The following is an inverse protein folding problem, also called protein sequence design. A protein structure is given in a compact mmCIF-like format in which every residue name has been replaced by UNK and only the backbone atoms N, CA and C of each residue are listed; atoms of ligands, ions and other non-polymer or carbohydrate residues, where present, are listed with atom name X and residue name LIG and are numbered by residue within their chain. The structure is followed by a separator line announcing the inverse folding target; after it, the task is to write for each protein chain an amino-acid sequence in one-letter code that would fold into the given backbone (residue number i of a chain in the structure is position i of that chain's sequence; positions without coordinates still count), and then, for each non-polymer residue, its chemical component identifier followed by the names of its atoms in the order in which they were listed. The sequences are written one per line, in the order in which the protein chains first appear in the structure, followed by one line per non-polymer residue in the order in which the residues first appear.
data_IF_585762157655
#
_entry.id   IF_585762157655
#
_cell.length_a   1.000
_cell.length_b   1.000
_cell.length_c   1.000
_cell.angle_alpha   90.00
_cell.angle_beta   90.00
_cell.angle_gamma   90.00
#
_symmetry.space_group_name_H-M   'P 1'
#
loop_
_entity.id
_entity.type
_entity.pdbx_description
1 polymer ?
#
# COMPACT_ATOMS: atom_id res chain seq x y z
N UNK A 1 29.20 -18.26 -10.58
CA UNK A 1 27.85 -17.85 -10.53
C UNK A 1 27.81 -18.12 -8.99
N UNK A 2 28.86 -19.07 -8.05
CA UNK A 2 28.90 -18.95 -6.96
C UNK A 2 29.23 -17.51 -6.17
N UNK A 3 30.52 -16.84 -7.16
CA UNK A 3 30.72 -15.65 -6.24
C UNK A 3 29.92 -14.43 -6.03
N UNK A 4 28.99 -14.44 -7.23
CA UNK A 4 28.15 -13.31 -6.92
C UNK A 4 27.28 -13.43 -5.56
N UNK A 5 26.62 -14.47 -5.24
CA UNK A 5 25.89 -14.86 -4.14
C UNK A 5 26.82 -14.70 -2.97
N UNK A 6 28.27 -14.96 -3.18
CA UNK A 6 28.71 -14.93 -1.67
C UNK A 6 29.16 -13.31 -1.07
N UNK A 7 28.66 -12.81 -2.61
CA UNK A 7 29.32 -11.51 -2.65
C UNK A 7 28.27 -10.51 -2.06
N UNK A 8 26.64 -11.00 -2.42
CA UNK A 8 25.63 -10.55 -1.94
C UNK A 8 25.34 -10.52 -0.49
N UNK A 9 25.28 -11.87 -0.12
CA UNK A 9 25.16 -12.10 0.88
C UNK A 9 26.22 -11.61 2.26
N UNK A 10 27.13 -11.29 2.14
CA UNK A 10 28.20 -10.22 2.96
C UNK A 10 27.70 -8.83 2.41
N UNK A 11 27.03 -8.08 1.47
CA UNK A 11 26.03 -6.91 1.14
C UNK A 11 24.99 -6.85 2.37
N UNK A 12 24.69 -8.22 2.21
CA UNK A 12 23.38 -8.06 3.40
C UNK A 12 23.28 -8.34 4.65
N UNK A 13 25.00 -8.80 5.19
CA UNK A 13 25.34 -8.82 6.38
C UNK A 13 25.77 -7.32 6.96
N UNK A 14 26.53 -6.90 5.84
CA UNK A 14 27.13 -5.55 6.11
C UNK A 14 25.39 -4.32 6.54
N UNK A 15 24.66 -4.70 5.47
CA UNK A 15 23.07 -4.16 5.63
C UNK A 15 22.12 -4.51 7.21
N UNK A 16 22.29 -5.62 7.71
CA UNK A 16 22.22 -5.62 8.86
C UNK A 16 22.88 -5.79 9.68
N UNK A 17 23.74 -5.36 10.21
CA UNK A 17 24.85 -4.31 11.06
C UNK A 17 24.47 -2.71 10.85
N UNK A 18 24.14 -1.64 9.83
CA UNK A 18 24.06 -0.21 10.05
C UNK A 18 22.15 -0.74 10.24
N UNK A 19 20.92 -1.48 9.81
CA UNK A 19 20.18 -1.47 10.86
C UNK A 19 20.16 -1.69 11.96
N UNK A 20 21.25 -2.41 12.74
CA UNK A 20 21.31 -2.83 14.45
C UNK A 20 21.78 -0.96 14.64
N UNK A 21 22.85 -0.43 13.97
CA UNK A 21 23.45 0.84 14.32
C UNK A 21 22.47 2.04 14.11
N UNK A 22 21.19 1.86 13.59
CA UNK A 22 20.42 2.73 13.07
C UNK A 22 20.50 3.57 12.22
N UNK A 23 21.50 3.00 11.29
CA UNK A 23 21.98 3.50 9.98
C UNK A 23 21.30 3.65 8.84
N UNK A 24 20.24 3.79 8.42
CA UNK A 24 19.17 3.48 7.63
C UNK A 24 19.20 3.87 6.50
N UNK A 25 19.75 5.13 6.12
CA UNK A 25 20.02 4.71 4.68
C UNK A 25 21.46 4.05 4.05
N UNK A 26 22.59 3.78 5.00
CA UNK A 26 23.45 2.90 4.55
C UNK A 26 23.03 1.63 4.54
N UNK A 27 22.07 1.24 5.65
CA UNK A 27 21.37 -0.75 4.75
C UNK A 27 20.89 -0.22 3.42
N UNK A 28 20.03 0.82 3.29
CA UNK A 28 19.12 0.80 2.22
C UNK A 28 20.17 0.52 0.78
N UNK A 29 21.46 1.29 1.37
CA UNK A 29 22.61 1.16 -0.29
C UNK A 29 23.15 -0.10 -0.32
N UNK A 30 23.62 -0.66 0.71
CA UNK A 30 24.07 -2.03 1.31
C UNK A 30 23.06 -3.32 0.81
N UNK A 31 21.88 -3.27 1.04
CA UNK A 31 20.84 -4.07 0.49
C UNK A 31 20.77 -3.64 -0.88
N UNK A 32 20.07 -2.55 -1.45
CA UNK A 32 20.31 -1.82 -2.71
C UNK A 32 21.50 -2.84 -3.82
N UNK A 33 22.55 -2.50 -3.08
CA UNK A 33 24.24 -3.35 -3.66
C UNK A 33 24.06 -4.58 -3.58
N UNK A 34 23.38 -5.42 -3.05
CA UNK A 34 23.08 -6.60 -2.74
C UNK A 34 22.35 -7.22 -3.58
N UNK A 35 20.74 -6.53 -4.20
CA UNK A 35 19.58 -6.73 -4.68
C UNK A 35 20.34 -6.52 -6.22
N UNK A 36 21.07 -5.59 -6.60
CA UNK A 36 22.25 -5.31 -8.17
C UNK A 36 22.68 -6.86 -7.84
N UNK A 37 23.58 -8.24 -7.40
CA UNK A 37 24.23 -9.23 -7.19
C UNK A 37 23.59 -10.08 -7.62
N UNK A 38 21.91 -10.02 -6.09
CA UNK A 38 21.16 -11.32 -6.09
C UNK A 38 19.83 -11.03 -6.19
N UNK A 39 19.41 -10.34 -7.53
CA UNK A 39 17.85 -9.74 -7.88
C UNK A 39 16.59 -10.74 -7.54
N UNK A 40 17.02 -12.27 -6.87
CA UNK A 40 15.96 -13.19 -7.47
C UNK A 40 16.15 -12.89 -5.07
N UNK A 41 16.91 -12.48 -4.45
CA UNK A 41 16.59 -12.59 -2.76
C UNK A 41 15.14 -11.80 -2.17
N UNK A 42 14.61 -12.94 -1.81
CA UNK A 42 13.37 -12.25 -1.12
C UNK A 42 14.01 -11.22 0.45
N UNK A 43 14.99 -12.15 1.10
CA UNK A 43 15.00 -11.48 2.30
C UNK A 43 16.16 -9.77 2.48
N UNK A 44 16.76 -9.80 0.98
CA UNK A 44 17.59 -8.50 0.74
C UNK A 44 15.99 -7.36 0.27
N UNK A 45 14.89 -7.75 -0.31
CA UNK A 45 13.94 -7.14 -0.34
C UNK A 45 13.14 -6.37 0.89
N UNK A 46 12.92 -8.04 1.64
CA UNK A 46 11.81 -7.60 3.25
C UNK A 46 12.80 -7.16 4.00
N UNK A 47 14.10 -6.76 3.81
CA UNK A 47 14.88 -5.98 5.06
C UNK A 47 15.55 -4.75 4.67
N UNK A 48 15.28 -4.54 3.08
CA UNK A 48 15.46 -3.21 2.58
C UNK A 48 13.87 -2.51 3.07
N UNK A 49 12.55 -3.44 2.54
CA UNK A 49 11.52 -2.38 3.26
C UNK A 49 11.52 -2.20 4.61
N UNK A 50 12.13 -2.71 5.50
CA UNK A 50 12.29 -2.58 7.00
C UNK A 50 13.04 -1.14 6.92
N UNK A 51 13.96 -1.03 6.12
CA UNK A 51 15.04 0.17 6.13
C UNK A 51 14.09 1.26 5.93
N UNK A 52 13.37 1.06 5.02
CA UNK A 52 12.57 2.11 4.47
C UNK A 52 11.07 2.56 5.12
N UNK A 53 10.70 1.38 6.17
CA UNK A 53 9.42 1.48 7.19
C UNK A 53 10.44 2.44 8.58
N UNK A 54 11.60 2.09 8.52
CA UNK A 54 12.32 2.86 9.69
C UNK A 54 12.51 4.69 9.32
N UNK A 55 12.02 4.87 7.94
CA UNK A 55 12.64 6.37 7.88
C UNK A 55 11.02 6.70 7.18
N UNK A 56 9.59 6.17 7.73
CA UNK A 56 8.67 6.33 6.73
C UNK A 56 8.21 6.69 5.41
N UNK A 57 9.49 6.12 4.84
CA UNK A 57 9.23 5.85 3.11
C UNK A 57 8.03 4.17 2.98
N UNK A 58 6.90 4.82 3.43
CA UNK A 58 5.98 3.67 3.03
C UNK A 58 5.74 3.56 1.55
N UNK A 59 5.68 3.77 0.91
CA UNK A 59 5.76 3.72 -0.82
C UNK A 59 7.08 2.52 -1.37
N UNK A 60 8.46 3.52 -0.66
CA UNK A 60 9.25 2.08 -0.83
C UNK A 60 9.16 0.72 -0.10
N UNK A 61 9.38 0.75 0.81
CA UNK A 61 8.53 -0.25 1.59
C UNK A 61 7.51 -1.02 1.29
N UNK A 62 6.32 -0.53 0.90
CA UNK A 62 5.20 -1.78 0.53
C UNK A 62 6.09 -1.78 -1.64
N UNK A 63 7.26 -1.57 -2.26
CA UNK A 63 7.54 -2.22 -3.17
C UNK A 63 8.06 -2.95 -2.79
N UNK A 64 9.06 -2.97 -2.00
CA UNK A 64 9.67 -3.66 -1.75
C UNK A 64 9.14 -5.21 -1.12
N UNK A 65 7.82 -4.94 -0.30
CA UNK A 65 7.40 -6.32 0.02
C UNK A 65 6.48 -6.80 -1.04
N UNK A 66 5.86 -5.98 -1.90
CA UNK A 66 5.00 -6.65 -3.28
C UNK A 66 6.52 -7.16 -4.23
N UNK A 67 7.72 -7.14 -4.29
CA UNK A 67 9.02 -8.02 -4.98
C UNK A 67 8.91 -9.15 -4.47
N UNK A 68 9.03 -8.58 -2.62
CA UNK A 68 9.15 -9.93 -1.29
C UNK A 68 8.18 -10.98 -2.09
N UNK A 69 6.90 -10.67 -1.95
CA UNK A 69 5.11 -11.68 -2.28
C UNK A 69 5.69 -12.10 -3.70
N UNK A 70 5.94 -11.78 -4.70
CA UNK A 70 6.26 -12.52 -5.88
C UNK A 70 7.37 -13.11 -5.94
N UNK A 71 8.42 -12.93 -5.40
CA UNK A 71 9.43 -13.47 -5.29
C UNK A 71 8.69 -14.98 -4.43
N UNK A 72 8.69 -14.90 -3.31
CA UNK A 72 8.29 -16.32 -2.44
C UNK A 72 6.33 -15.73 -1.21
N UNK A 73 5.30 -16.01 -2.48
CA UNK A 73 4.29 -16.21 -1.90
C UNK A 73 3.82 -16.90 -0.51
N UNK A 74 4.54 -17.57 -0.65
CA UNK A 74 4.46 -18.71 1.20
C UNK A 74 4.82 -18.34 2.16
N UNK A 75 5.93 -16.80 2.09
CA UNK A 75 6.70 -16.59 3.02
C UNK A 75 5.82 -15.50 3.74
N UNK A 76 5.63 -15.37 4.97
CA UNK A 76 4.69 -14.21 5.82
C UNK A 76 5.42 -13.37 6.23
N UNK A 77 6.59 -12.76 5.97
CA UNK A 77 7.27 -11.65 5.90
C UNK A 77 6.73 -10.68 4.63
N UNK A 78 6.59 -10.83 3.79
CA UNK A 78 6.61 -10.06 2.85
C UNK A 78 5.02 -9.20 3.03
N UNK A 79 4.05 -10.49 3.23
CA UNK A 79 3.04 -9.45 3.93
C UNK A 79 2.88 -8.44 5.18
N UNK A 80 3.73 -9.39 6.06
CA UNK A 80 3.80 -8.49 6.99
C UNK A 80 4.60 -7.24 6.76
N UNK A 81 5.06 -6.90 6.40
CA UNK A 81 6.12 -5.93 5.85
C UNK A 81 5.27 -5.08 4.86
N UNK A 82 4.18 -5.31 3.78
CA UNK A 82 2.86 -4.74 3.24
C UNK A 82 2.03 -4.17 4.12
N UNK A 83 1.90 -4.73 5.03
CA UNK A 83 0.98 -4.42 6.33
C UNK A 83 1.08 -3.55 7.07
N UNK A 84 2.89 -3.77 7.75
CA UNK A 84 3.47 -2.55 7.93
C UNK A 84 3.53 -1.47 7.70
N UNK A 85 3.81 -1.68 6.12
CA UNK A 85 3.96 -0.04 5.18
C UNK A 85 2.67 0.98 5.25
N UNK A 86 1.13 -0.33 5.09
CA UNK A 86 -0.07 0.79 4.74
C UNK A 86 -0.51 0.90 6.53
N UNK A 87 -0.16 0.28 7.39
CA UNK A 87 -0.48 0.52 8.89
C UNK A 87 0.54 1.91 9.43
N UNK A 88 1.79 1.99 8.84
CA UNK A 88 2.70 3.26 8.87
C UNK A 88 2.00 4.59 8.23
N UNK A 89 1.30 4.57 7.10
CA UNK A 89 0.63 5.26 6.31
C UNK A 89 -0.68 5.82 6.60
N UNK A 90 -1.00 4.42 7.86
CA UNK A 90 -2.74 4.91 8.49
C UNK A 90 -4.02 4.31 7.74
N UNK A 91 -3.31 3.76 6.37
CA UNK A 91 -4.47 2.78 5.71
C UNK A 91 -4.53 1.69 6.36
N UNK A 92 -5.10 0.98 7.64
CA UNK A 92 -5.53 0.12 7.91
C UNK A 92 -6.45 -0.87 7.80
N UNK A 93 -7.53 -0.43 6.79
CA UNK A 93 -8.34 -0.98 6.01
C UNK A 93 -7.44 -2.47 4.73
N UNK A 94 -6.38 -1.25 3.97
CA UNK A 94 -5.52 -1.64 3.34
C UNK A 94 -4.38 -2.78 4.19
N UNK A 95 -4.26 -2.50 5.18
CA UNK A 95 -3.31 -3.13 6.34
C UNK A 95 -3.90 -4.60 6.52
N UNK A 96 -5.27 -4.83 7.05
CA UNK A 96 -6.07 -5.80 7.05
C UNK A 96 -6.20 -6.35 6.07
N UNK A 97 -6.32 -6.17 4.60
CA UNK A 97 -6.18 -6.57 4.05
C UNK A 97 -4.65 -7.77 3.60
N UNK A 98 -4.00 -7.10 3.59
CA UNK A 98 -2.60 -7.64 3.28
C UNK A 98 -2.22 -8.86 4.33
N UNK A 99 -2.55 -8.42 5.55
CA UNK A 99 -2.64 -9.76 6.03
C UNK A 99 -3.63 -10.66 6.38
N UNK A 100 -4.62 -10.20 6.04
CA UNK A 100 -5.49 -11.20 5.94
C UNK A 100 -4.73 -12.20 4.54
N UNK A 101 -4.32 -11.36 3.33
CA UNK A 101 -4.02 -12.39 1.96
C UNK A 101 -2.78 -13.64 2.58
N UNK A 102 -1.91 -12.48 3.72
CA UNK A 102 -0.76 -13.72 4.29
C UNK A 102 -1.29 -14.95 4.72
N UNK A 103 -2.50 -14.49 5.79
CA UNK A 103 -2.67 -15.88 6.21
C UNK A 103 -3.52 -16.67 5.35
N UNK A 104 -4.01 -16.47 4.19
CA UNK A 104 -4.56 -17.66 2.99
C UNK A 104 -3.52 -18.26 2.59
N UNK A 105 -2.57 -17.43 2.19
CA UNK A 105 -1.30 -18.01 1.65
C UNK A 105 0.15 -18.78 2.57
N UNK A 106 -0.29 -18.21 3.65
CA UNK A 106 0.71 -18.92 4.29
C UNK A 106 0.14 -19.66 5.99
N UNK A 107 -0.13 -20.76 5.58
CA UNK A 107 -1.36 -21.37 6.68
C UNK A 107 -0.59 -21.08 8.06
N UNK A 108 -1.87 -20.73 8.96
CA UNK A 108 -1.56 -20.37 10.57
C UNK A 108 -0.14 -19.74 10.78
N UNK A 109 0.08 -18.65 10.49
CA UNK A 109 1.49 -17.99 10.86
C UNK A 109 0.90 -16.49 11.73
N UNK A 110 1.03 -16.98 13.10
CA UNK A 110 0.46 -16.20 14.36
C UNK A 110 1.20 -14.74 14.59
N UNK A 111 2.18 -14.16 13.35
CA UNK A 111 2.36 -12.70 13.68
C UNK A 111 1.59 -12.16 12.47
N UNK A 112 1.45 -12.77 11.74
CA UNK A 112 0.41 -12.25 10.74
C UNK A 112 -1.14 -12.08 11.50
N UNK A 113 -1.05 -12.84 11.92
CA UNK A 113 -2.82 -13.42 13.22
C UNK A 113 -3.14 -11.71 13.77
N UNK A 114 -1.66 -11.91 15.22
CA UNK A 114 -1.54 -10.37 15.77
C UNK A 114 -1.33 -9.48 15.44
N UNK A 115 -0.75 -9.29 13.83
CA UNK A 115 -0.59 -8.06 13.12
C UNK A 115 -2.27 -7.22 12.51
N UNK A 116 -2.96 -8.57 12.56
CA UNK A 116 -4.20 -8.47 11.98
C UNK A 116 -4.98 -7.81 12.94
N UNK A 117 -5.07 -8.58 13.94
CA UNK A 117 -6.05 -8.17 15.08
C UNK A 117 -5.76 -6.58 15.63
N UNK A 118 -4.23 -6.36 15.77
CA UNK A 118 -4.01 -4.61 16.50
C UNK A 118 -4.18 -4.34 14.75
N UNK A 119 -3.76 -4.35 13.85
CA UNK A 119 -4.54 -3.13 12.36
C UNK A 119 -6.19 -3.22 12.32
N UNK A 120 -6.68 -4.29 13.32
CA UNK A 120 -8.38 -4.34 13.12
C UNK A 120 -9.01 -3.38 14.34
N UNK A 121 -8.07 -3.35 15.93
CA UNK A 121 -8.21 -2.29 16.87
C UNK A 121 -8.08 -0.81 16.65
N UNK A 122 -6.68 -0.65 15.81
CA UNK A 122 -6.32 0.90 15.19
C UNK A 122 -7.64 1.72 14.10
N UNK A 123 -7.93 0.76 13.46
CA UNK A 123 -8.99 0.88 12.48
C UNK A 123 -9.98 1.18 13.13
N UNK A 124 -10.41 0.38 13.97
CA UNK A 124 -11.60 0.52 14.78
C UNK A 124 -11.67 2.05 15.86
N UNK A 125 -10.49 2.57 15.96
CA UNK A 125 -9.94 3.70 17.08
C UNK A 125 -9.98 4.63 15.66
N UNK A 126 -9.60 4.63 14.53
CA UNK A 126 -9.93 5.35 13.56
C UNK A 126 -10.87 6.06 13.44
N UNK A 127 -11.61 4.62 13.48
CA UNK A 127 -13.23 4.89 13.12
C UNK A 127 -14.01 5.81 13.75
N UNK A 128 -14.00 5.30 15.30
CA UNK A 128 -14.79 6.17 16.38
C UNK A 128 -13.92 7.85 16.33
N UNK A 129 -12.91 7.59 16.28
CA UNK A 129 -11.57 9.41 16.04
C UNK A 129 -12.62 9.55 15.03
N UNK A 130 -12.83 9.53 13.66
CA UNK A 130 -13.78 9.98 12.63
C UNK A 130 -15.05 10.36 13.18
N UNK A 131 -15.99 9.56 13.85
CA UNK A 131 -17.03 9.62 14.34
C UNK A 131 -17.21 10.87 15.60
N UNK A 132 -16.39 11.26 16.05
CA UNK A 132 -16.00 12.05 17.34
C UNK A 132 -15.42 13.34 16.54
N UNK A 133 -14.84 13.44 15.61
CA UNK A 133 -14.43 14.28 14.32
C UNK A 133 -15.86 15.44 14.06
N UNK A 134 -16.47 14.29 13.02
CA UNK A 134 -18.14 14.47 12.92
C UNK A 134 -18.77 14.82 13.65
N UNK A 135 -18.92 14.08 14.59
CA UNK A 135 -19.86 14.71 15.80
C UNK A 135 -19.26 16.30 16.31
N UNK A 136 -18.09 16.38 16.79
CA UNK A 136 -18.18 17.76 17.30
C UNK A 136 -18.46 18.84 16.20
N UNK A 137 -18.04 18.93 14.93
CA UNK A 137 -17.94 19.69 13.63
C UNK A 137 -19.57 19.84 13.99
N UNK A 138 -20.37 19.15 13.46
CA UNK A 138 -22.15 19.27 13.73
C UNK A 138 -22.46 20.16 14.60
N UNK A 139 -21.99 19.68 15.97
CA UNK A 139 -22.34 20.69 16.91
C UNK A 139 -21.85 21.84 16.60
N UNK A 140 -20.37 22.34 15.74
CA UNK A 140 -20.03 23.66 16.04
C UNK A 140 -21.29 24.39 14.98
N UNK A 141 -21.18 23.77 13.84
CA UNK A 141 -21.97 24.41 12.63
C UNK A 141 -23.38 24.48 13.40
N UNK A 142 -24.14 23.58 14.18
CA UNK A 142 -25.58 23.93 15.04
C UNK A 142 -25.56 25.08 15.90
N UNK A 143 -24.34 25.32 16.85
CA UNK A 143 -24.36 26.49 17.78
C UNK A 143 -24.20 27.90 17.12
N UNK A 144 -23.45 27.61 15.36
CA UNK A 144 -22.63 28.56 14.64
C UNK A 144 -24.71 29.17 14.17
N UNK A 145 -25.13 28.08 13.56
CA UNK A 145 -26.55 28.63 13.44
C UNK A 145 -27.34 29.34 14.55
N UNK A 146 -27.45 28.56 15.31
CA UNK A 146 -28.10 28.90 16.83
C UNK A 146 -27.77 30.87 16.84
N UNK A 147 -26.51 31.09 16.83
CA UNK A 147 -26.19 32.31 16.77
C UNK A 147 -26.33 33.48 15.87
N UNK A 148 -26.76 32.70 14.88
CA UNK A 148 -26.64 33.89 13.51
C UNK A 148 -28.83 33.57 13.84
N UNK A 149 -29.44 33.07 14.34
CA UNK A 149 -31.03 32.89 14.56
C UNK A 149 -30.66 34.20 15.42
N UNK A 150 -29.92 34.22 16.69
CA UNK A 150 -30.33 35.10 18.07
C UNK A 150 -29.80 36.35 17.06
N UNK A 151 -28.83 36.59 16.81
CA UNK A 151 -28.67 37.82 15.97
C UNK A 151 -29.51 38.42 14.60
N UNK A 152 -30.21 37.55 14.15
CA UNK A 152 -31.26 38.00 13.38
C UNK A 152 -32.41 38.98 14.23
N UNK A 153 -32.64 38.18 15.69
CA UNK A 153 -33.59 38.55 16.39
C UNK A 153 -33.40 39.72 17.41
N UNK A 154 -32.13 40.01 17.21
CA UNK A 154 -31.51 40.96 18.02
C UNK A 154 -31.41 42.73 16.89
N UNK A 155 -31.50 42.34 16.02
CA UNK A 155 -31.03 42.70 14.53
C UNK A 155 -32.03 43.90 14.07
N UNK A 156 -32.19 44.84 13.85
CA UNK A 156 -33.09 46.21 13.36
C UNK A 156 -34.59 46.23 13.64
N UNK A 157 -35.36 46.36 14.04
CA UNK A 157 -37.04 46.35 13.96
C UNK A 157 -37.80 45.85 12.88
N UNK A 158 -37.11 46.81 11.49
CA UNK A 158 -37.61 46.84 10.69
C UNK A 158 -37.36 45.86 9.42
N UNK A 159 -36.25 45.08 9.83
CA UNK A 159 -35.55 43.97 8.90
C UNK A 159 -35.64 42.86 8.87
N UNK A 160 -36.28 42.22 10.20
CA UNK A 160 -35.85 40.58 10.33
C UNK A 160 -35.92 39.60 9.11
N UNK A 161 -34.92 39.18 8.56
CA UNK A 161 -35.14 38.16 7.73
C UNK A 161 -35.73 36.68 7.94
N UNK A 162 -36.05 36.51 8.95
CA UNK A 162 -36.59 35.02 9.42
C UNK A 162 -37.81 35.53 10.36
N UNK A 163 -39.13 35.64 9.68
CA UNK A 163 -40.65 36.24 10.27
C UNK A 163 -40.91 34.87 11.18
N UNK A 164 -40.81 33.61 9.97
CA UNK A 164 -41.17 32.53 10.45
C UNK A 164 -40.04 31.85 11.36
N UNK A 165 -41.21 31.06 12.31
CA UNK A 165 -40.42 30.20 13.49
C UNK A 165 -39.88 29.40 12.77
N UNK A 166 -40.91 28.37 11.83
CA UNK A 166 -40.25 27.19 11.05
C UNK A 166 -38.85 26.97 10.22
N UNK A 167 -38.63 28.64 9.58
CA UNK A 167 -37.84 29.06 9.06
C UNK A 167 -36.55 29.04 9.72
N UNK A 168 -36.49 29.54 10.97
CA UNK A 168 -35.34 29.30 12.46
C UNK A 168 -34.52 27.86 12.23
N UNK A 169 -35.78 26.80 12.56
CA UNK A 169 -35.20 25.71 12.95
C UNK A 169 -34.72 24.85 11.35
N UNK A 170 -35.36 25.05 10.23
CA UNK A 170 -34.87 25.19 8.87
C UNK A 170 -33.38 25.54 9.27
N UNK A 171 -32.74 26.47 8.93
CA UNK A 171 -31.54 27.25 9.13
C UNK A 171 -30.95 26.72 10.31
N UNK A 172 -30.96 26.24 11.65
CA UNK A 172 -30.41 25.74 12.35
C UNK A 172 -29.79 23.93 11.87
N UNK A 173 -30.66 24.00 11.05
CA UNK A 173 -30.63 22.29 10.84
C UNK A 173 -29.66 21.78 9.46
N UNK A 174 -30.05 22.99 8.58
CA UNK A 174 -28.92 22.66 7.48
C UNK A 174 -27.65 23.55 7.89
N UNK A 175 -27.57 24.31 8.96
CA UNK A 175 -26.34 24.62 8.83
C UNK A 175 -25.49 23.27 9.69
N UNK A 176 -26.23 22.57 10.66
CA UNK A 176 -25.71 21.26 11.00
C UNK A 176 -25.28 20.02 9.92
N UNK A 177 -26.17 19.99 9.17
CA UNK A 177 -26.01 19.60 8.17
C UNK A 177 -24.71 19.83 6.92
N UNK A 178 -24.70 21.14 6.86
CA UNK A 178 -23.50 21.79 6.43
C UNK A 178 -22.12 21.51 6.88
N UNK A 179 -21.99 21.61 8.16
CA UNK A 179 -21.29 21.22 9.40
C UNK A 179 -20.33 19.68 9.13
N UNK A 180 -21.90 19.18 8.73
CA UNK A 180 -21.13 17.01 8.77
C UNK A 180 -20.92 17.33 7.09
N UNK A 181 -21.42 17.77 6.19
CA UNK A 181 -20.73 17.77 4.87
C UNK A 181 -19.16 18.26 4.85
N UNK A 182 -18.57 19.50 5.61
CA UNK A 182 -17.71 19.87 6.17
C UNK A 182 -16.71 18.96 6.65
N UNK A 183 -17.31 18.41 7.78
CA UNK A 183 -16.17 17.31 8.63
C UNK A 183 -16.09 16.43 7.69
N UNK A 184 -17.10 15.67 6.72
CA UNK A 184 -16.57 14.51 6.18
C UNK A 184 -15.28 15.29 4.93
N UNK A 185 -15.61 16.05 4.18
CA UNK A 185 -14.71 16.51 3.35
C UNK A 185 -12.94 16.85 4.03
N UNK A 186 -12.93 17.27 5.46
CA UNK A 186 -11.67 17.75 5.77
C UNK A 186 -11.46 16.07 6.29
N UNK A 187 -12.08 14.89 6.67
CA UNK A 187 -12.07 13.48 6.34
C UNK A 187 -11.40 12.60 5.66
N UNK A 188 -12.28 13.41 4.29
CA UNK A 188 -11.41 12.70 3.13
C UNK A 188 -10.59 13.36 2.44
N UNK A 189 -10.11 14.65 2.64
CA UNK A 189 -8.83 15.19 2.46
C UNK A 189 -7.58 14.21 3.66
N UNK A 190 -7.70 14.24 4.89
CA UNK A 190 -6.87 13.44 5.73
C UNK A 190 -6.31 11.92 5.71
N UNK A 191 -7.81 11.30 4.65
CA UNK A 191 -7.64 10.51 3.91
C UNK A 191 -6.70 10.15 2.96
N UNK A 192 -6.63 11.21 1.63
CA UNK A 192 -6.34 11.26 0.55
C UNK A 192 -4.86 11.53 0.89
N UNK A 193 -4.38 12.54 2.19
CA UNK A 193 -3.11 12.89 2.25
C UNK A 193 -2.47 11.39 2.58
N UNK A 194 -3.10 10.66 3.59
CA UNK A 194 -2.69 9.02 4.29
C UNK A 194 -2.35 8.05 2.66
N UNK A 195 -3.49 8.32 1.91
CA UNK A 195 -3.19 7.27 1.11
C UNK A 195 -1.99 7.83 -0.59
N UNK A 196 -1.81 9.24 -0.23
CA UNK A 196 -0.78 9.64 -1.12
C UNK A 196 1.06 8.96 -0.44
N UNK A 197 1.08 8.97 0.44
CA UNK A 197 2.16 8.11 0.97
C UNK A 197 2.61 6.76 0.69
N UNK A 198 1.54 6.29 0.28
CA UNK A 198 1.65 4.49 -0.35
C UNK A 198 1.57 4.96 -2.18
N UNK A 199 1.99 5.90 -2.67
CA UNK A 199 1.67 6.58 -3.85
C UNK A 199 3.26 6.78 -4.45
N UNK A 200 3.99 6.79 -5.56
CA UNK A 200 5.27 7.06 -5.96
C UNK A 200 5.48 8.33 -5.56
N UNK A 201 6.30 8.98 -5.08
CA UNK A 201 6.83 10.48 -5.00
C UNK A 201 6.89 11.32 -6.84
N UNK A 202 6.52 12.57 -7.14
CA UNK A 202 6.48 12.89 -8.07
C UNK A 202 7.97 13.01 -9.10
N UNK A 203 8.57 13.03 -8.56
CA UNK A 203 9.89 12.20 -8.85
C UNK A 203 9.76 11.65 -10.18
N UNK A 204 9.56 10.03 -9.55
CA UNK A 204 9.45 9.23 -10.27
C UNK A 204 8.85 9.19 -11.32
N UNK A 205 7.24 9.62 -11.05
CA UNK A 205 6.31 10.07 -11.82
C UNK A 205 6.78 10.69 -13.13
N UNK A 206 7.39 11.74 -12.87
CA UNK A 206 7.71 12.60 -13.73
C UNK A 206 9.18 11.69 -15.00
N UNK A 207 9.83 10.80 -14.10
CA UNK A 207 11.16 10.05 -14.84
C UNK A 207 9.88 9.11 -15.80
N UNK A 208 8.89 8.36 -15.72
CA UNK A 208 8.36 7.24 -15.80
C UNK A 208 7.37 7.97 -16.93
N UNK A 209 7.48 9.31 -17.12
CA UNK A 209 6.73 10.20 -18.13
C UNK A 209 7.85 10.50 -19.64
N UNK A 210 8.89 10.79 -19.17
CA UNK A 210 10.28 11.24 -19.71
C UNK A 210 11.17 10.09 -20.49
N UNK A 211 10.26 8.95 -19.83
CA UNK A 211 11.08 7.28 -20.21
C UNK A 211 10.71 7.30 -21.71
N UNK A 212 10.96 7.00 -23.07
CA UNK A 212 10.73 6.68 -24.15
C UNK A 212 10.20 5.38 -24.27
N UNK A 213 8.81 5.18 -24.88
CA UNK A 213 8.51 3.81 -24.71
C UNK A 213 9.28 2.61 -24.98
N UNK A 214 9.65 2.07 -24.13
CA UNK A 214 10.78 0.79 -23.99
C UNK A 214 10.10 -0.51 -25.15
N UNK A 215 10.32 -0.26 -26.08
CA UNK A 215 9.74 -1.51 -27.28
C UNK A 215 10.08 -2.49 -26.57
N UNK A 216 9.21 -3.64 -26.87
CA UNK A 216 9.35 -5.05 -26.23
C UNK A 216 10.52 -5.74 -27.41
N UNK A 217 11.72 -6.24 -26.21
CA UNK A 217 12.58 -7.10 -26.62
C UNK A 217 11.99 -8.42 -26.80
N UNK A 218 11.68 -8.56 -28.20
CA UNK A 218 11.10 -9.98 -28.59
C UNK A 218 12.43 -10.77 -28.62
N UNK A 219 12.51 -11.44 -27.02
CA UNK A 219 13.69 -12.54 -27.11
C UNK A 219 12.30 -13.92 -27.49
N UNK A 220 12.04 -14.03 -28.66
CA UNK A 220 11.71 -15.08 -29.18
C UNK A 220 11.98 -15.23 -31.24
N UNK A 221 13.09 -15.01 -31.03
CA UNK A 221 13.59 -15.08 -32.37
C UNK A 221 13.49 -17.10 -32.75
N UNK A 222 12.89 -17.59 -33.68
CA UNK A 222 12.60 -19.09 -33.88
C UNK A 222 14.12 -19.70 -34.08
N UNK A 223 13.55 -21.12 -33.93
CA UNK A 223 14.18 -22.31 -33.80
C UNK A 223 13.27 -22.99 -35.04
N UNK A 224 12.96 -22.86 -36.20
CA UNK A 224 11.72 -23.87 -36.74
C UNK A 224 12.46 -24.79 -37.61
N UNK A 225 13.16 -25.48 -37.54
CA UNK A 225 13.73 -26.97 -38.22
C UNK A 225 12.07 -28.21 -38.59
N UNK A 226 12.41 -28.34 -40.13
CA UNK A 226 10.65 -29.14 -40.20
C UNK A 226 10.92 -29.94 -40.17
N UNK A 227 9.76 -30.64 -39.20
CA UNK A 227 9.60 -32.42 -39.72
C UNK A 227 9.45 -32.20 -41.19
N UNK A 228 9.74 -33.47 -41.76
CA UNK A 228 9.00 -33.79 -43.25
C UNK A 228 9.13 -35.42 -43.09
N UNK A 229 7.71 -35.56 -43.31
CA UNK A 229 6.77 -36.99 -43.30
C UNK A 229 7.92 -37.86 -44.14
N UNK A 230 7.49 -38.91 -43.99
CA UNK A 230 7.40 -40.35 -44.79
C UNK A 230 7.21 -41.32 -44.10
N UNK A 231 6.09 -41.85 -44.89
CA UNK A 231 5.26 -43.12 -44.01
C UNK A 231 5.41 -44.33 -44.37
N UNK A 232 5.67 -45.31 -43.81
CA UNK A 232 5.93 -47.08 -44.38
C UNK A 232 6.06 -47.58 -44.86
N UNK A 233 6.81 -48.83 -44.75
CA UNK A 233 6.27 -50.09 -45.18
C UNK A 233 6.93 -50.88 -44.40
N UNK A 234 6.36 -52.21 -44.55
CA UNK A 234 5.80 -53.62 -44.05
C UNK A 234 6.39 -54.56 -44.79
N UNK A 235 7.63 -55.06 -44.01
CA UNK A 235 7.76 -56.96 -44.59
C UNK A 235 8.43 -57.58 -43.32
N UNK A 236 7.82 -58.61 -43.14
CA UNK A 236 8.28 -59.91 -42.33
C UNK A 236 8.91 -60.47 -43.11
N UNK A 237 10.90 -60.79 -42.28
CA UNK A 237 10.92 -62.38 -42.70
C UNK A 237 12.03 -63.35 -41.67
N UNK A 238 11.35 -64.16 -41.46
CA UNK A 238 12.40 -64.93 -40.63
C UNK A 238 13.20 -65.94 -41.64
N UNK A 239 14.50 -66.12 -41.00
CA UNK A 239 15.62 -67.12 -41.07
C UNK A 239 17.09 -66.74 -40.38
N UNK A 240 17.91 -67.60 -39.59
CA UNK A 240 18.39 -68.93 -39.49
C UNK A 240 19.08 -68.37 -41.07
N UNK A 241 20.84 -68.70 -40.69
CA UNK A 241 21.92 -69.39 -40.34
C UNK A 241 22.87 -68.96 -40.01
N UNK A 242 23.85 -69.37 -39.07
CA UNK A 242 24.17 -70.05 -38.44
C UNK A 242 23.39 -69.83 -37.05
#
# INVERSE_FOLDING_TARGET
MSDNASSADTRKVKGNTFMKDSKFIEAIVEYSEGIMLDHSNPVLYSNRSLAFLKMDQYFYAMKDAEVTIRLVPEWPKGYYRKGQAEEGAKMYDLAIISYQAGLKACSNDEVLQTAMKEAQIKYRLDLDSKKRKRKKYCVIAALFGVFIVIADMFGKPHYSFIKYPWMRFTLISMSGFLGYIFASFLLSLERSQRASLLQPPPELMQESANKPPVAPKNQFTASSSQASHSIGDSTVSHAKTE
#
